data_IF_168288805807
#
_entry.id   IF_168288805807
#
_cell.length_a   1.000
_cell.length_b   1.000
_cell.length_c   1.000
_cell.angle_alpha   90.00
_cell.angle_beta   90.00
_cell.angle_gamma   90.00
#
_symmetry.space_group_name_H-M   'P 1'
#
loop_
_entity.id
_entity.type
_entity.pdbx_description
1 polymer ?
#
# COMPACT_ATOMS: atom_id res chain seq x y z
N UNK A 1 21.23 2.95 5.61
CA UNK A 1 20.33 3.22 4.16
C UNK A 1 20.97 1.70 3.18
N UNK A 2 19.00 1.92 3.51
CA UNK A 2 19.03 0.55 2.55
C UNK A 2 19.18 0.74 0.57
N UNK A 3 20.08 0.23 0.31
CA UNK A 3 19.98 -0.02 -1.24
C UNK A 3 20.64 2.20 -1.69
N UNK A 4 20.77 2.83 -0.79
CA UNK A 4 20.73 4.68 -0.74
C UNK A 4 19.50 5.11 -1.28
N UNK A 5 18.39 4.17 -1.45
CA UNK A 5 17.04 4.84 -1.58
C UNK A 5 16.38 5.44 -0.19
N UNK A 6 16.28 4.23 0.35
CA UNK A 6 15.75 4.18 2.31
C UNK A 6 16.53 5.06 2.89
N UNK A 7 15.39 6.49 3.67
CA UNK A 7 15.79 7.03 4.44
C UNK A 7 15.28 6.65 5.74
N UNK A 8 15.86 6.67 6.71
CA UNK A 8 14.72 5.68 8.12
C UNK A 8 15.75 5.48 9.33
N UNK A 9 15.27 5.84 10.33
CA UNK A 9 16.04 5.41 11.98
C UNK A 9 15.48 4.33 12.10
N UNK A 10 16.26 3.75 12.53
CA UNK A 10 16.05 2.16 13.65
C UNK A 10 15.16 2.84 14.76
N UNK A 11 13.63 2.08 14.91
CA UNK A 11 12.83 1.99 16.30
C UNK A 11 13.32 1.08 17.18
N UNK A 12 13.04 1.15 18.48
CA UNK A 12 12.87 0.01 19.46
C UNK A 12 12.03 -1.66 19.15
N UNK A 13 12.38 -2.41 19.04
CA UNK A 13 11.71 -3.31 18.90
C UNK A 13 10.14 -3.61 19.01
N UNK A 14 9.57 -3.76 18.56
CA UNK A 14 8.08 -4.06 18.70
C UNK A 14 7.39 -5.47 19.10
N UNK A 15 6.54 -5.37 19.89
CA UNK A 15 5.65 -6.37 20.81
C UNK A 15 4.79 -6.06 20.96
N UNK A 16 3.71 -6.74 20.99
CA UNK A 16 1.86 -6.68 21.44
C UNK A 16 1.73 -7.86 20.96
N UNK A 17 1.31 -8.86 22.44
CA UNK A 17 0.98 -10.27 22.35
C UNK A 17 1.66 -11.01 21.32
N UNK A 18 1.10 -11.17 19.60
CA UNK A 18 1.52 -12.28 18.89
C UNK A 18 2.00 -11.70 17.64
N UNK A 19 2.12 -10.06 17.79
CA UNK A 19 2.94 -9.31 16.81
C UNK A 19 3.95 -8.64 17.10
N UNK A 20 4.67 -8.52 16.32
CA UNK A 20 6.34 -8.01 16.55
C UNK A 20 6.72 -7.91 15.23
N UNK A 21 8.60 -7.09 15.59
CA UNK A 21 9.33 -6.80 14.50
C UNK A 21 10.33 -6.54 15.38
N UNK A 22 11.70 -7.19 14.98
CA UNK A 22 12.66 -7.27 15.96
C UNK A 22 13.58 -6.26 15.41
N UNK A 23 13.61 -5.51 14.35
CA UNK A 23 14.43 -4.23 13.67
C UNK A 23 13.76 -3.56 12.64
N UNK A 24 12.68 -2.76 13.37
CA UNK A 24 11.75 -2.25 12.84
C UNK A 24 12.44 -0.50 12.14
N UNK A 25 12.22 -0.14 10.64
CA UNK A 25 12.85 1.02 10.31
C UNK A 25 11.32 1.87 10.56
N UNK A 26 11.83 3.70 10.87
CA UNK A 26 10.90 4.54 10.75
C UNK A 26 11.20 4.99 9.88
N UNK A 27 10.20 4.98 8.38
CA UNK A 27 10.49 5.74 7.09
C UNK A 27 10.80 7.62 7.30
N UNK A 28 11.74 7.84 6.43
CA UNK A 28 11.44 9.32 6.08
C UNK A 28 11.25 9.47 4.71
N UNK A 29 12.05 8.89 4.28
CA UNK A 29 12.09 9.03 2.68
C UNK A 29 12.08 7.92 1.83
N UNK A 30 11.55 7.60 0.56
CA UNK A 30 12.18 6.50 -0.42
C UNK A 30 12.52 7.00 -1.48
N UNK A 31 13.74 6.78 -2.30
CA UNK A 31 14.12 7.55 -3.42
C UNK A 31 13.97 8.83 -3.25
N UNK A 32 14.40 9.78 -2.63
CA UNK A 32 13.61 11.18 -2.47
C UNK A 32 12.37 11.95 -2.43
N UNK A 33 11.31 10.57 -1.81
CA UNK A 33 9.95 11.19 -2.20
C UNK A 33 9.53 11.02 -0.25
N UNK A 34 9.05 12.21 -0.26
CA UNK A 34 9.11 12.35 1.25
C UNK A 34 7.47 11.63 2.32
N UNK A 35 7.92 11.26 3.18
CA UNK A 35 6.82 9.97 3.76
C UNK A 35 6.41 10.93 5.36
N UNK A 36 5.58 11.82 5.06
CA UNK A 36 5.53 12.88 6.54
C UNK A 36 4.27 11.97 7.58
N UNK A 37 4.24 10.66 6.97
CA UNK A 37 3.34 9.28 8.29
C UNK A 37 4.60 9.00 9.03
N UNK A 38 5.69 8.80 8.79
CA UNK A 38 6.87 8.23 9.44
C UNK A 38 6.64 6.71 9.32
N UNK A 39 6.18 6.06 8.48
CA UNK A 39 5.11 4.44 8.93
C UNK A 39 6.68 3.45 9.63
N UNK A 40 6.01 3.01 10.73
CA UNK A 40 6.88 2.31 10.53
C UNK A 40 7.17 0.75 10.59
N UNK A 41 7.80 -0.09 9.36
CA UNK A 41 7.96 -1.19 8.40
C UNK A 41 9.01 -2.16 8.83
N UNK A 42 9.16 -3.09 8.37
CA UNK A 42 10.41 -4.13 8.64
C UNK A 42 11.19 -3.61 7.27
N UNK A 43 12.48 -4.19 6.76
CA UNK A 43 13.71 -4.04 6.08
C UNK A 43 12.75 -4.81 4.62
N UNK A 44 12.09 -5.40 4.50
CA UNK A 44 11.38 -6.08 3.60
C UNK A 44 10.73 -5.47 2.50
N UNK A 45 9.78 -4.77 3.68
CA UNK A 45 8.53 -4.01 3.20
C UNK A 45 9.13 -2.74 2.64
N UNK A 46 10.13 -2.19 3.79
CA UNK A 46 10.86 -1.20 3.15
C UNK A 46 11.60 -1.12 1.76
N UNK A 47 12.08 -2.11 1.61
CA UNK A 47 12.86 -2.37 0.15
C UNK A 47 11.59 -2.17 -0.87
N UNK A 48 11.07 -3.01 -0.75
CA UNK A 48 9.69 -3.50 -1.94
C UNK A 48 9.09 -1.92 -2.14
N UNK A 49 8.88 -0.94 -1.44
CA UNK A 49 8.25 0.33 -1.08
C UNK A 49 9.24 1.16 -1.85
N UNK A 50 10.50 0.93 -1.66
CA UNK A 50 11.58 1.64 -2.12
C UNK A 50 11.68 1.20 -3.68
N UNK A 51 11.75 0.30 -4.58
CA UNK A 51 11.47 -0.37 -5.88
C UNK A 51 10.36 0.31 -6.65
N UNK A 52 8.82 0.01 -5.55
CA UNK A 52 7.74 0.78 -6.04
C UNK A 52 8.14 2.10 -6.41
N UNK A 53 8.72 3.22 -5.91
CA UNK A 53 8.33 4.16 -5.78
C UNK A 53 9.95 4.46 -6.65
N UNK A 54 10.70 4.01 -7.17
CA UNK A 54 11.41 4.12 -8.30
C UNK A 54 11.10 3.75 -9.60
N UNK A 55 10.05 2.90 -9.83
CA UNK A 55 9.46 2.31 -10.93
C UNK A 55 8.42 3.19 -11.08
N UNK A 56 7.28 3.84 -9.91
CA UNK A 56 6.60 4.97 -10.61
C UNK A 56 7.78 6.05 -11.33
N UNK A 57 8.45 6.80 -10.49
CA UNK A 57 9.26 8.18 -11.04
C UNK A 57 9.74 8.02 -12.22
N UNK A 58 10.20 6.42 -12.88
CA UNK A 58 11.06 6.35 -13.88
C UNK A 58 10.00 5.72 -15.20
N UNK A 59 8.59 5.63 -14.60
CA UNK A 59 7.51 6.03 -15.17
C UNK A 59 6.78 7.35 -14.92
N UNK A 60 7.62 8.42 -15.51
CA UNK A 60 7.43 9.92 -15.30
C UNK A 60 6.43 10.43 -14.12
N UNK A 61 5.96 9.37 -13.13
CA UNK A 61 4.88 10.43 -12.21
C UNK A 61 5.91 11.17 -10.74
N UNK A 62 5.51 12.72 -11.21
CA UNK A 62 6.27 13.38 -10.39
C UNK A 62 5.89 13.23 -9.09
N UNK A 63 6.02 12.35 -8.11
CA UNK A 63 5.13 12.46 -6.72
C UNK A 63 6.45 13.09 -6.12
N UNK A 64 6.21 13.90 -4.53
CA UNK A 64 6.79 14.48 -4.07
C UNK A 64 6.72 13.91 -2.72
N UNK A 65 5.45 13.57 -2.32
CA UNK A 65 5.13 12.55 -0.96
C UNK A 65 3.93 11.87 -1.37
N UNK A 66 4.35 10.97 -0.25
CA UNK A 66 3.65 9.76 -0.11
C UNK A 66 2.91 10.01 1.09
N UNK A 67 1.38 10.01 1.32
CA UNK A 67 0.84 9.79 3.13
C UNK A 67 0.40 8.66 3.22
N UNK A 68 0.87 7.98 4.37
CA UNK A 68 0.84 6.22 4.46
C UNK A 68 -0.17 6.32 5.69
N UNK A 69 -0.45 5.10 6.54
CA UNK A 69 -0.92 4.69 6.86
C UNK A 69 0.55 4.68 8.07
N UNK A 70 0.20 4.34 9.52
CA UNK A 70 1.23 3.94 10.44
C UNK A 70 2.49 2.82 10.28
N UNK A 71 2.51 2.28 9.27
CA UNK A 71 3.28 0.63 9.19
C UNK A 71 2.72 -0.32 10.18
N UNK A 72 2.84 0.11 11.11
CA UNK A 72 3.03 -1.16 12.33
C UNK A 72 1.18 -0.58 13.17
N UNK A 73 0.68 -1.99 12.82
CA UNK A 73 -0.57 -1.70 14.13
C UNK A 73 -0.68 -3.62 14.20
N UNK A 74 -0.49 -3.59 15.46
CA UNK A 74 -1.75 -4.94 15.67
C UNK A 74 -2.99 -5.27 16.17
N UNK A 75 -3.60 -5.93 15.21
CA UNK A 75 -4.84 -6.44 14.62
C UNK A 75 -4.95 -7.48 14.21
N UNK A 76 -6.05 -8.14 14.07
CA UNK A 76 -6.42 -8.82 13.11
C UNK A 76 -6.99 -7.96 11.97
N UNK A 77 -7.20 -8.74 10.83
CA UNK A 77 -7.38 -8.45 9.79
C UNK A 77 -8.64 -7.63 9.62
N UNK A 78 -8.95 -6.88 9.04
CA UNK A 78 -10.01 -6.17 8.90
C UNK A 78 -10.48 -5.46 10.02
N UNK A 79 -10.18 -5.87 11.05
CA UNK A 79 -10.75 -4.81 12.79
C UNK A 79 -11.55 -6.14 13.20
N UNK A 80 -11.54 -7.43 12.73
CA UNK A 80 -12.28 -8.37 12.42
C UNK A 80 -11.98 -8.74 14.46
N UNK A 81 -13.36 -9.38 15.32
CA UNK A 81 -12.93 -10.04 16.77
C UNK A 81 -11.91 -10.81 16.47
N UNK A 82 -11.93 -11.71 15.85
CA UNK A 82 -11.28 -13.39 15.68
C UNK A 82 -10.79 -13.72 14.44
N UNK A 83 -9.37 -14.10 14.04
CA UNK A 83 -8.99 -14.93 13.03
C UNK A 83 -7.39 -14.18 12.73
N UNK A 84 -7.26 -14.03 11.68
CA UNK A 84 -5.89 -14.24 11.66
C UNK A 84 -5.49 -12.87 11.41
N UNK A 85 -3.77 -12.83 12.13
CA UNK A 85 -3.61 -10.97 12.23
C UNK A 85 -3.03 -10.94 11.00
N UNK A 86 -3.03 -9.31 10.79
CA UNK A 86 -3.12 -8.40 9.77
C UNK A 86 -1.08 -8.65 9.53
N UNK A 87 -0.85 -8.21 8.26
CA UNK A 87 0.72 -8.01 7.95
C UNK A 87 1.40 -7.09 8.83
N UNK A 88 0.42 -5.96 9.18
CA UNK A 88 1.08 -4.62 10.15
C UNK A 88 1.00 -5.41 11.37
N UNK A 89 0.80 -6.13 11.70
CA UNK A 89 1.48 -6.87 13.43
C UNK A 89 2.58 -7.35 13.20
N UNK A 90 3.51 -7.38 12.18
CA UNK A 90 4.67 -7.91 11.57
C UNK A 90 5.69 -6.65 11.01
N UNK A 91 5.18 -5.57 11.14
CA UNK A 91 5.53 -4.16 10.25
C UNK A 91 5.54 -5.19 8.80
N UNK A 92 5.10 -5.22 8.45
CA UNK A 92 5.20 -6.43 6.92
C UNK A 92 4.63 -5.61 6.10
N UNK A 93 3.34 -4.48 6.08
CA UNK A 93 2.82 -4.16 5.46
C UNK A 93 2.55 -2.20 5.65
N UNK A 94 2.34 -1.50 4.35
CA UNK A 94 2.30 -0.17 3.99
C UNK A 94 0.81 0.21 3.58
N UNK A 95 0.05 1.27 4.42
CA UNK A 95 -1.49 1.63 3.54
C UNK A 95 -0.78 2.97 2.77
N UNK A 96 -0.71 3.30 1.51
CA UNK A 96 -1.15 4.44 0.82
C UNK A 96 -2.50 4.96 0.56
N UNK A 97 -2.47 5.86 0.96
CA UNK A 97 -3.83 7.15 1.33
C UNK A 97 -3.61 8.30 0.54
N UNK A 98 -2.62 8.96 -0.06
CA UNK A 98 -2.41 9.83 -0.98
C UNK A 98 -0.84 10.43 -1.48
N UNK A 99 -1.06 10.67 -2.37
CA UNK A 99 0.09 11.18 -3.06
C UNK A 99 0.14 12.78 -3.22
N UNK A 100 1.07 13.33 -3.36
CA UNK A 100 1.40 15.22 -3.19
C UNK A 100 2.08 14.93 -4.34
N UNK A 101 1.98 15.33 -5.49
CA UNK A 101 2.97 15.69 -7.18
C UNK A 101 3.44 16.89 -6.64
N UNK A 102 4.59 16.97 -7.72
CA UNK A 102 5.99 18.64 -7.31
C UNK A 102 4.61 19.66 -7.75
N UNK A 103 4.03 19.69 -8.63
CA UNK A 103 3.16 20.89 -9.21
C UNK A 103 2.30 21.29 -8.06
N UNK A 104 2.09 20.36 -6.81
CA UNK A 104 1.36 20.55 -6.03
C UNK A 104 -0.14 19.94 -5.45
N UNK A 105 -0.65 18.87 -6.83
CA UNK A 105 -1.59 18.52 -7.15
C UNK A 105 -1.53 17.10 -6.27
N UNK A 106 -3.08 17.29 -5.30
CA UNK A 106 -3.02 15.87 -3.88
C UNK A 106 -4.07 15.52 -5.04
N UNK A 107 -3.49 13.97 -4.35
CA UNK A 107 -4.17 12.98 -5.42
C UNK A 107 -4.83 11.60 -4.31
N UNK A 108 -6.06 11.74 -3.48
CA UNK A 108 -6.15 10.99 -2.49
C UNK A 108 -6.81 9.91 -2.90
N UNK A 109 -6.79 8.39 -2.48
CA UNK A 109 -7.45 7.20 -2.72
C UNK A 109 -8.79 7.20 -2.32
N UNK A 110 -9.41 7.82 -1.27
CA UNK A 110 -10.63 7.95 -0.75
C UNK A 110 -11.51 8.53 -1.87
N UNK A 111 -10.88 9.67 -2.19
CA UNK A 111 -11.60 11.03 -3.30
C UNK A 111 -11.14 10.80 -4.58
N UNK A 112 -10.18 10.22 -5.15
CA UNK A 112 -9.77 10.08 -6.55
C UNK A 112 -10.24 8.24 -7.17
N UNK A 113 -10.58 7.90 -6.45
CA UNK A 113 -10.72 6.16 -6.62
C UNK A 113 -12.23 6.02 -7.65
N UNK A 114 -11.83 5.71 -8.47
CA UNK A 114 -13.02 5.53 -9.15
C UNK A 114 -14.31 4.31 -8.58
N UNK A 115 -14.67 4.68 -7.19
CA UNK A 115 -14.87 3.89 -6.48
C UNK A 115 -16.89 3.25 -7.47
N UNK A 116 -16.64 1.97 -6.98
CA UNK A 116 -17.82 1.40 -7.40
C UNK A 116 -18.83 1.08 -6.01
N UNK A 117 -20.06 0.89 -6.85
CA UNK A 117 -21.01 0.86 -5.44
C UNK A 117 -20.89 -0.03 -4.97
N UNK A 118 -21.31 0.08 -3.57
CA UNK A 118 -20.99 -0.75 -2.46
C UNK A 118 -21.44 -2.33 -2.56
N UNK A 119 -22.66 -2.38 -3.12
CA UNK A 119 -23.25 -3.24 -3.90
C UNK A 119 -22.50 -3.99 -4.73
N UNK A 120 -21.64 -3.89 -5.56
CA UNK A 120 -20.37 -4.28 -6.75
C UNK A 120 -19.56 -4.69 -6.11
N UNK A 121 -19.42 -4.48 -5.38
CA UNK A 121 -17.72 -5.06 -4.18
C UNK A 121 -17.69 -6.38 -4.42
N UNK A 122 -18.82 -7.45 -4.57
CA UNK A 122 -19.26 -8.91 -4.23
C UNK A 122 -18.56 -9.57 -6.14
N UNK A 123 -18.28 -8.63 -6.61
CA UNK A 123 -18.49 -8.94 -8.13
C UNK A 123 -16.86 -9.21 -8.46
N UNK A 124 -16.94 -10.30 -8.83
CA UNK A 124 -15.80 -10.62 -9.66
C UNK A 124 -14.65 -9.73 -10.79
N UNK A 125 -13.85 -9.79 -10.78
CA UNK A 125 -12.49 -8.83 -11.05
C UNK A 125 -12.97 -8.59 -12.77
N UNK A 126 -13.60 -9.41 -13.70
CA UNK A 126 -14.28 -9.16 -14.69
C UNK A 126 -15.27 -8.28 -14.98
N UNK A 127 -16.41 -8.22 -14.02
CA UNK A 127 -17.56 -7.05 -14.31
C UNK A 127 -16.83 -6.32 -13.15
N UNK A 128 -15.60 -6.38 -12.43
CA UNK A 128 -15.50 -4.84 -11.50
C UNK A 128 -15.10 -3.84 -12.81
N UNK A 129 -14.36 -4.58 -13.77
CA UNK A 129 -13.86 -3.84 -14.98
C UNK A 129 -14.81 -3.73 -15.85
N UNK A 130 -15.65 -4.67 -15.95
CA UNK A 130 -16.67 -4.04 -17.01
C UNK A 130 -17.43 -3.07 -16.56
N UNK A 131 -17.57 -2.97 -15.30
CA UNK A 131 -18.53 -1.71 -14.40
C UNK A 131 -17.94 -0.41 -14.91
N UNK A 132 -16.86 -0.40 -14.81
CA UNK A 132 -15.67 0.82 -14.71
C UNK A 132 -15.55 1.27 -16.41
N UNK A 133 -16.17 0.48 -17.36
CA UNK A 133 -15.86 0.11 -18.65
C UNK A 133 -16.51 1.64 -19.47
N UNK A 134 -16.27 2.62 -20.28
CA UNK A 134 -16.79 3.80 -20.33
C UNK A 134 -16.76 4.77 -19.37
N UNK A 135 -16.27 4.42 -18.46
CA UNK A 135 -16.48 5.70 -17.16
C UNK A 135 -14.76 6.46 -17.38
N UNK A 136 -14.80 7.54 -18.53
CA UNK A 136 -13.83 8.67 -18.39
C UNK A 136 -13.04 8.95 -16.94
N UNK A 137 -12.21 8.26 -16.59
CA UNK A 137 -11.18 8.20 -15.70
C UNK A 137 -10.29 9.63 -16.14
N UNK A 138 -9.76 10.72 -14.81
CA UNK A 138 -9.57 11.41 -14.89
C UNK A 138 -7.93 11.05 -14.53
N UNK A 139 -6.73 12.13 -14.59
CA UNK A 139 -5.33 12.06 -13.97
C UNK A 139 -4.94 11.08 -13.07
N UNK A 140 -5.80 11.80 -11.91
CA UNK A 140 -5.95 10.83 -10.57
C UNK A 140 -6.09 9.77 -10.47
N UNK A 141 -7.21 9.01 -10.93
CA UNK A 141 -7.94 7.95 -11.29
C UNK A 141 -6.81 6.60 -11.65
N UNK A 142 -6.20 7.29 -13.10
CA UNK A 142 -5.24 6.74 -13.60
C UNK A 142 -3.71 6.56 -12.83
N UNK A 143 -3.69 7.20 -12.26
CA UNK A 143 -2.07 7.62 -11.46
C UNK A 143 -2.48 6.13 -10.25
N UNK A 144 -3.26 6.17 -9.93
CA UNK A 144 -3.80 5.57 -8.49
C UNK A 144 -4.22 4.12 -8.69
N UNK A 145 -4.38 3.78 -9.93
CA UNK A 145 -4.67 2.54 -10.97
C UNK A 145 -2.89 1.71 -11.15
N UNK A 146 -2.22 3.10 -11.61
CA UNK A 146 -0.21 2.99 -12.07
C UNK A 146 0.06 2.42 -10.71
N UNK A 147 -0.30 3.03 -9.80
CA UNK A 147 0.62 2.60 -8.14
C UNK A 147 0.13 1.49 -7.96
N UNK A 148 -1.38 0.37 -8.15
CA UNK A 148 -1.19 -0.57 -7.63
C UNK A 148 -0.97 -1.82 -8.86
N UNK A 149 -1.13 -1.60 -9.90
CA UNK A 149 -0.50 -2.15 -11.22
C UNK A 149 0.94 -2.66 -10.88
N UNK A 150 1.64 -1.30 -10.23
CA UNK A 150 3.45 -1.62 -10.71
C UNK A 150 3.35 -2.16 -9.02
N UNK A 151 2.57 -2.01 -7.82
CA UNK A 151 3.31 -2.45 -6.47
C UNK A 151 2.87 -3.84 -6.62
N UNK A 152 1.86 -4.70 -7.58
CA UNK A 152 2.06 -5.99 -7.81
C UNK A 152 3.46 -6.60 -8.07
N UNK A 153 4.47 -6.10 -8.24
CA UNK A 153 5.21 -6.59 -8.78
C UNK A 153 6.47 -6.50 -7.66
N UNK A 154 6.21 -6.58 -6.55
CA UNK A 154 6.86 -5.94 -5.09
C UNK A 154 6.58 -6.53 -3.87
N UNK A 155 5.18 -6.52 -4.25
CA UNK A 155 4.41 -7.16 -3.28
C UNK A 155 3.76 -8.18 -3.60
N UNK A 156 2.94 -9.32 -2.45
CA UNK A 156 2.55 -10.38 -2.37
C UNK A 156 0.95 -9.93 -2.31
N UNK A 157 0.66 -9.06 -1.62
CA UNK A 157 -0.70 -8.54 -1.90
C UNK A 157 -0.83 -7.13 -2.20
N UNK A 158 -1.93 -6.62 -3.05
CA UNK A 158 -1.78 -5.00 -3.22
C UNK A 158 -3.70 -5.22 -3.17
N UNK A 159 -4.23 -4.57 -2.23
CA UNK A 159 -5.70 -4.82 -1.83
C UNK A 159 -5.95 -2.57 -2.13
N UNK A 160 -7.34 -2.88 -3.09
CA UNK A 160 -7.50 -1.16 -3.18
C UNK A 160 -9.01 -1.13 -2.95
N UNK A 161 -9.35 0.10 -3.05
CA UNK A 161 -11.05 0.02 -2.53
C UNK A 161 -12.17 -0.96 -3.23
N UNK A 162 -11.01 -1.49 -4.38
CA UNK A 162 -12.48 -2.39 -5.08
C UNK A 162 -12.30 -4.14 -4.47
N UNK A 163 -11.26 -3.69 -3.49
CA UNK A 163 -11.33 -5.16 -2.59
C UNK A 163 -11.99 -5.98 -1.87
N UNK A 164 -12.53 -4.45 -0.91
CA UNK A 164 -13.30 -5.02 0.44
C UNK A 164 -13.80 -2.95 0.74
N UNK A 165 -14.84 -2.67 1.47
CA UNK A 165 -14.89 -2.21 2.48
C UNK A 165 -13.86 -1.40 3.82
N UNK A 166 -13.14 -2.19 3.88
CA UNK A 166 -12.09 -1.99 4.76
C UNK A 166 -10.80 -1.04 3.94
N UNK A 167 -10.41 -1.68 2.77
CA UNK A 167 -9.66 -0.80 1.44
C UNK A 167 -10.33 0.51 1.23
N UNK A 168 -11.33 1.34 1.49
CA UNK A 168 -11.88 2.24 1.13
C UNK A 168 -11.59 3.29 0.72
N UNK A 169 -10.53 3.82 1.99
CA UNK A 169 -9.78 4.78 2.01
C UNK A 169 -8.09 4.60 1.34
N UNK A 170 -7.51 3.78 0.72
CA UNK A 170 -6.17 3.57 0.61
C UNK A 170 -5.85 2.03 0.44
N UNK A 171 -4.59 2.26 -0.23
CA UNK A 171 -4.28 0.90 -1.29
C UNK A 171 -3.13 0.04 -0.39
N UNK A 172 -3.63 -1.12 0.15
CA UNK A 172 -2.98 -1.86 1.14
C UNK A 172 -1.87 -2.67 0.44
N UNK A 173 -0.35 -2.80 1.25
CA UNK A 173 0.32 -3.19 0.45
C UNK A 173 1.29 -3.92 1.08
N UNK A 174 1.06 -5.76 1.49
CA UNK A 174 2.00 -6.35 1.87
C UNK A 174 2.45 -7.69 1.68
N UNK A 175 3.95 -8.53 1.95
CA UNK A 175 4.29 -9.72 2.02
C UNK A 175 4.18 -10.53 2.48
N UNK A 176 2.57 -11.00 2.88
CA UNK A 176 2.43 -11.76 3.59
C UNK A 176 2.63 -12.81 2.88
N UNK A 177 2.62 -14.31 3.20
CA UNK A 177 2.46 -15.60 2.38
C UNK A 177 1.21 -15.88 2.01
N UNK A 178 0.98 -16.25 0.90
CA UNK A 178 0.46 -17.01 -0.20
C UNK A 178 0.43 -18.43 -1.12
N UNK A 179 -0.11 -19.46 -0.94
CA UNK A 179 -0.51 -20.82 -1.54
C UNK A 179 0.84 -21.50 -0.71
N UNK A 180 1.04 -22.29 -1.82
CA UNK A 180 1.73 -23.52 -0.70
C UNK A 180 3.19 -23.63 -0.76
N UNK A 181 3.52 -22.22 -1.29
CA UNK A 181 5.25 -21.81 -1.44
C UNK A 181 5.08 -20.55 -1.72
N UNK A 182 4.24 -20.41 -0.83
CA UNK A 182 4.43 -18.61 -0.59
C UNK A 182 4.53 -17.52 -2.10
N UNK A 183 4.46 -18.07 -3.04
CA UNK A 183 4.64 -17.07 -4.64
C UNK A 183 3.53 -16.62 -5.17
N UNK A 184 2.16 -16.60 -4.62
CA UNK A 184 1.42 -16.38 -5.26
C UNK A 184 0.63 -15.41 -4.47
N UNK A 185 0.44 -14.38 -5.97
CA UNK A 185 0.50 -12.61 -5.62
C UNK A 185 -1.15 -12.54 -5.54
N UNK A 186 -1.90 -11.65 -4.67
CA UNK A 186 -3.17 -11.07 -4.57
C UNK A 186 -3.26 -9.93 -4.96
N UNK A 187 -3.48 -9.36 -6.02
CA UNK A 187 -3.63 -8.36 -7.05
C UNK A 187 -5.24 -7.86 -7.15
N UNK A 188 -5.58 -7.23 -6.48
CA UNK A 188 -7.12 -6.55 -6.58
C UNK A 188 -7.47 -5.23 -6.25
#
# INVERSE_FOLDING_TARGET
VVSGLVEASLAPPLGDGECGETSPLRLTSVAGVDLPSRPLVNCATASGFAELVVALRDAGNDIASIVTGPGYECRIRNRAAEGKLSEHGFANAIDISQLVLRDGTTVSVEADWPHLPEANLALSTDEKKASRNGRAQGPAARLLADVSATACRFFTTVLTPDSNAAHHGHIHLDLGCHGKDCTYRICE
#
